data_IF_349086427269
#
_entry.id   IF_349086427269
#
_cell.length_a   1.000
_cell.length_b   1.000
_cell.length_c   1.000
_cell.angle_alpha   90.00
_cell.angle_beta   90.00
_cell.angle_gamma   90.00
#
_symmetry.space_group_name_H-M   'P 1'
#
loop_
_entity.id
_entity.type
_entity.pdbx_description
1 polymer ?
#
# COMPACT_ATOMS: atom_id res chain seq x y z
N UNK A 1 -22.45 -72.25 1.14
CA UNK A 1 -21.35 -71.25 -0.18
C UNK A 1 -22.36 -69.91 -0.13
N UNK A 2 -23.81 -70.00 0.07
CA UNK A 2 -24.17 -68.50 0.25
C UNK A 2 -23.84 -67.96 1.08
N UNK A 3 -23.76 -67.84 2.68
CA UNK A 3 -23.14 -66.86 3.59
C UNK A 3 -21.73 -66.35 3.59
N UNK A 4 -20.83 -67.38 2.66
CA UNK A 4 -19.35 -66.38 2.71
C UNK A 4 -19.23 -65.64 1.42
N UNK A 5 -20.44 -65.48 0.63
CA UNK A 5 -20.93 -64.36 -0.60
C UNK A 5 -21.41 -63.36 0.17
N UNK A 6 -22.12 -63.63 1.09
CA UNK A 6 -22.84 -62.29 1.49
C UNK A 6 -21.65 -61.76 2.72
N UNK A 7 -20.14 -62.06 3.09
CA UNK A 7 -19.79 -61.79 4.00
C UNK A 7 -18.67 -60.93 3.10
N UNK A 8 -18.39 -61.04 2.59
CA UNK A 8 -17.29 -60.52 1.48
C UNK A 8 -17.73 -58.99 0.57
N UNK A 9 -19.34 -59.06 0.03
CA UNK A 9 -19.65 -58.30 -0.36
C UNK A 9 -20.09 -56.81 1.08
N UNK A 10 -20.17 -57.62 2.33
CA UNK A 10 -20.43 -56.66 3.33
C UNK A 10 -18.81 -55.50 3.85
N UNK A 11 -17.71 -56.22 3.51
CA UNK A 11 -16.17 -56.20 3.46
C UNK A 11 -16.12 -55.44 2.48
N UNK A 12 -16.63 -55.19 1.06
CA UNK A 12 -16.28 -54.59 -0.10
C UNK A 12 -17.00 -52.93 0.00
N UNK A 13 -17.79 -53.10 0.51
CA UNK A 13 -18.81 -52.19 0.64
C UNK A 13 -18.45 -50.98 1.64
N UNK A 14 -17.70 -51.79 3.00
CA UNK A 14 -16.90 -50.66 3.87
C UNK A 14 -15.58 -50.46 3.55
N UNK A 15 -14.95 -51.39 2.53
CA UNK A 15 -13.90 -50.11 2.51
C UNK A 15 -13.72 -49.66 0.92
N UNK A 16 -15.08 -49.25 0.71
CA UNK A 16 -15.31 -47.84 -0.64
C UNK A 16 -15.87 -46.95 0.13
N UNK A 17 -16.76 -46.69 1.95
CA UNK A 17 -17.21 -45.69 1.91
C UNK A 17 -15.60 -44.76 2.95
N UNK A 18 -14.41 -45.31 2.94
CA UNK A 18 -13.58 -45.02 3.61
C UNK A 18 -12.74 -43.36 3.07
N UNK A 19 -13.13 -43.75 1.60
CA UNK A 19 -12.13 -42.80 0.58
C UNK A 19 -12.92 -41.31 0.75
N UNK A 20 -13.65 -41.04 1.09
CA UNK A 20 -14.36 -39.07 0.73
C UNK A 20 -13.33 -38.90 2.11
N UNK A 21 -11.93 -38.11 0.98
CA UNK A 21 -11.43 -37.56 1.63
C UNK A 21 -12.19 -36.20 1.27
N UNK A 22 -12.88 -35.63 1.91
CA UNK A 22 -13.39 -34.25 2.01
C UNK A 22 -12.08 -33.41 1.91
N UNK A 23 -11.63 -33.17 0.42
CA UNK A 23 -11.01 -31.99 0.47
C UNK A 23 -11.52 -30.45 1.80
N UNK A 24 -10.94 -30.38 2.63
CA UNK A 24 -11.45 -29.47 3.50
C UNK A 24 -10.49 -28.37 2.37
N UNK A 25 -11.32 -27.33 2.18
CA UNK A 25 -11.24 -26.15 1.67
C UNK A 25 -10.11 -25.37 2.48
N UNK A 26 -8.81 -25.60 1.87
CA UNK A 26 -8.13 -25.00 2.55
C UNK A 26 -8.16 -23.30 2.57
N UNK A 27 -8.72 -23.29 3.88
CA UNK A 27 -9.00 -21.83 4.34
C UNK A 27 -7.51 -21.40 4.11
N UNK A 28 -7.79 -20.25 3.27
CA UNK A 28 -6.46 -19.02 2.92
C UNK A 28 -6.72 -17.76 4.00
N UNK A 29 -5.97 -17.10 4.16
CA UNK A 29 -5.64 -16.03 4.44
C UNK A 29 -5.45 -15.26 3.46
N UNK A 30 -6.34 -13.99 3.08
CA UNK A 30 -6.73 -13.16 1.65
C UNK A 30 -6.21 -12.13 1.82
N UNK A 31 -5.07 -11.45 1.25
CA UNK A 31 -4.43 -10.72 1.13
C UNK A 31 -4.80 -9.35 -0.21
N UNK A 32 -5.55 -8.28 0.37
CA UNK A 32 -5.69 -7.87 -0.87
C UNK A 32 -5.07 -6.18 -1.51
N UNK A 33 -4.30 -6.47 -2.71
CA UNK A 33 -3.44 -5.47 -3.25
C UNK A 33 -3.64 -4.81 -4.01
N UNK A 34 -4.15 -3.16 -3.11
CA UNK A 34 -4.75 -2.04 -3.94
C UNK A 34 -3.43 -0.92 -4.56
N UNK A 35 -3.11 -1.22 -6.02
CA UNK A 35 -2.20 -0.17 -6.39
C UNK A 35 -2.63 -0.12 -7.75
N UNK A 36 -2.51 1.16 -8.40
CA UNK A 36 -2.96 1.52 -9.59
C UNK A 36 -1.93 0.52 -10.85
N UNK A 37 -2.41 -0.03 -11.33
CA UNK A 37 -2.03 -1.18 -12.67
C UNK A 37 -2.05 -0.22 -13.91
N UNK A 38 -2.43 0.49 -13.67
CA UNK A 38 -3.34 1.41 -15.06
C UNK A 38 -2.79 3.07 -14.71
N UNK A 39 -3.21 4.24 -15.97
CA UNK A 39 -3.00 5.56 -15.33
C UNK A 39 -1.64 5.73 -15.32
N UNK A 40 -1.58 7.11 -14.45
CA UNK A 40 -0.23 8.05 -14.16
C UNK A 40 0.58 7.72 -13.57
N UNK A 41 0.11 6.58 -12.13
CA UNK A 41 0.87 5.73 -11.30
C UNK A 41 1.09 4.43 -11.61
N UNK A 42 0.82 4.11 -12.60
CA UNK A 42 1.56 2.83 -12.69
C UNK A 42 2.71 2.49 -12.89
N UNK A 43 3.23 3.04 -13.22
CA UNK A 43 4.88 3.21 -13.27
C UNK A 43 5.35 3.09 -12.08
N UNK A 44 5.22 3.39 -10.91
CA UNK A 44 5.79 3.47 -9.98
C UNK A 44 4.83 2.37 -9.21
N UNK A 45 3.56 1.94 -9.03
CA UNK A 45 2.90 1.49 -8.19
C UNK A 45 2.70 -0.28 -8.78
N UNK A 46 2.77 -0.74 -10.20
CA UNK A 46 3.27 -1.97 -10.47
C UNK A 46 4.22 -2.59 -9.57
N UNK A 47 5.33 -2.11 -9.63
CA UNK A 47 6.67 -2.58 -8.96
C UNK A 47 6.15 -2.94 -7.32
N UNK A 48 5.11 -1.98 -6.76
CA UNK A 48 4.84 -1.93 -5.56
C UNK A 48 3.96 -3.88 -5.12
N UNK A 49 3.36 -3.62 -6.14
CA UNK A 49 2.32 -4.90 -6.29
C UNK A 49 2.89 -6.18 -6.85
N UNK A 50 4.24 -6.29 -7.73
CA UNK A 50 4.63 -7.47 -8.17
C UNK A 50 5.46 -7.55 -6.52
N UNK A 51 5.88 -6.64 -5.72
CA UNK A 51 6.94 -7.00 -4.75
C UNK A 51 5.71 -7.71 -3.92
N UNK A 52 4.86 -7.23 -3.80
CA UNK A 52 3.46 -8.00 -2.82
C UNK A 52 3.28 -9.59 -3.30
N UNK A 53 3.29 -9.58 -4.38
CA UNK A 53 3.03 -11.26 -5.02
C UNK A 53 4.36 -11.83 -4.94
N UNK A 54 5.04 -11.67 -5.07
CA UNK A 54 6.66 -11.78 -4.80
C UNK A 54 6.63 -12.59 -2.99
N UNK A 55 6.27 -11.39 -2.62
CA UNK A 55 6.37 -11.80 -0.74
C UNK A 55 5.35 -13.40 -0.34
N UNK A 56 4.30 -13.11 -1.02
CA UNK A 56 3.24 -13.93 -0.37
C UNK A 56 3.47 -15.21 -1.54
N UNK A 57 4.04 -15.29 -3.20
CA UNK A 57 4.48 -16.70 -3.36
C UNK A 57 5.88 -17.18 -2.18
N UNK A 58 6.87 -16.53 -1.93
CA UNK A 58 7.83 -16.92 -0.51
C UNK A 58 7.58 -17.41 0.28
N UNK A 59 6.48 -16.54 1.13
CA UNK A 59 5.71 -17.22 2.44
C UNK A 59 5.23 -17.97 1.86
N UNK A 60 4.20 -18.47 0.66
CA UNK A 60 3.51 -19.74 0.54
C UNK A 60 5.08 -20.83 0.21
N UNK A 61 5.59 -20.45 -0.22
CA UNK A 61 6.90 -21.96 -0.08
C UNK A 61 7.50 -22.18 0.85
N UNK A 62 7.28 -21.13 1.99
CA UNK A 62 7.79 -21.25 3.28
C UNK A 62 6.56 -21.77 4.03
N UNK A 63 6.02 -22.71 3.72
CA UNK A 63 4.95 -23.12 4.42
C UNK A 63 3.51 -22.41 4.59
N UNK A 64 3.41 -21.20 4.19
CA UNK A 64 2.33 -19.56 4.61
C UNK A 64 2.32 -19.71 5.53
N UNK A 65 0.92 -18.85 6.48
CA UNK A 65 1.04 -18.35 7.54
C UNK A 65 -0.29 -18.75 8.58
N UNK A 66 0.17 -19.21 9.65
CA UNK A 66 -0.58 -19.93 10.50
C UNK A 66 -1.01 -21.18 10.24
N UNK A 67 -0.21 -21.69 9.11
CA UNK A 67 -0.15 -23.10 8.66
C UNK A 67 -1.69 -23.43 7.20
N UNK A 68 -1.90 -22.05 7.13
CA UNK A 68 -2.85 -21.47 5.98
C UNK A 68 -2.00 -20.61 4.57
N UNK A 69 -2.42 -21.06 3.51
CA UNK A 69 -2.05 -20.00 2.34
C UNK A 69 -2.51 -19.02 2.19
N UNK A 70 -1.83 -18.03 1.87
CA UNK A 70 -2.33 -16.72 1.58
C UNK A 70 -2.16 -16.73 0.08
N UNK A 71 -3.48 -16.02 -0.48
CA UNK A 71 -3.91 -15.87 -1.27
C UNK A 71 -4.10 -13.82 -2.11
N UNK A 72 -3.49 -13.99 -2.96
CA UNK A 72 -3.20 -12.22 -3.22
C UNK A 72 -4.24 -12.13 -4.25
N UNK A 73 -5.40 -11.07 -3.60
CA UNK A 73 -6.56 -10.23 -4.50
C UNK A 73 -6.19 -8.93 -4.66
N UNK A 74 -5.63 -8.82 -6.53
CA UNK A 74 -5.24 -7.79 -6.42
C UNK A 74 -6.31 -6.96 -7.58
N UNK A 75 -6.75 -5.67 -7.54
CA UNK A 75 -7.52 -4.73 -8.13
C UNK A 75 -6.60 -3.21 -8.42
N UNK A 76 -7.36 -2.81 -9.71
CA UNK A 76 -6.71 -1.81 -10.48
C UNK A 76 -7.32 -0.42 -9.92
N UNK A 77 -7.11 0.57 -9.42
CA UNK A 77 -8.18 1.86 -8.94
C UNK A 77 -7.79 2.83 -9.62
N UNK A 78 -6.46 2.49 -11.36
CA UNK A 78 -6.26 3.56 -11.96
C UNK A 78 -5.75 4.66 -12.04
N UNK A 79 -5.43 5.00 -11.17
CA UNK A 79 -4.65 6.19 -10.65
C UNK A 79 -5.75 7.28 -10.68
N UNK A 80 -7.15 6.52 -10.08
CA UNK A 80 -8.67 7.47 -9.70
C UNK A 80 -8.49 7.44 -8.18
N UNK A 81 -8.71 8.52 -7.42
CA UNK A 81 -8.73 8.36 -6.57
C UNK A 81 -10.30 8.34 -5.40
N UNK A 82 -11.62 8.67 -6.44
CA UNK A 82 -12.62 8.13 -6.00
C UNK A 82 -12.79 6.03 -6.23
N UNK A 83 -11.95 5.99 -7.09
CA UNK A 83 -12.23 4.32 -7.47
C UNK A 83 -11.01 3.96 -6.57
N UNK A 84 -10.45 4.32 -6.12
CA UNK A 84 -9.83 3.61 -4.78
C UNK A 84 -10.45 3.45 -3.87
N UNK A 85 -11.32 3.95 -3.59
CA UNK A 85 -12.21 4.20 -2.62
C UNK A 85 -13.33 3.17 -2.51
N UNK A 86 -13.80 3.00 -4.00
CA UNK A 86 -14.63 1.92 -4.64
C UNK A 86 -13.96 0.33 -4.40
N UNK A 87 -12.93 0.43 -4.61
CA UNK A 87 -11.96 -0.62 -4.50
C UNK A 87 -11.56 -0.96 -3.11
N UNK A 88 -11.38 -0.59 -2.55
CA UNK A 88 -10.76 -0.62 -0.73
C UNK A 88 -12.06 -0.91 -0.37
N UNK A 89 -13.38 -1.04 -0.78
CA UNK A 89 -14.65 -1.37 -0.08
C UNK A 89 -14.64 -2.52 -1.46
N UNK A 90 -14.53 -2.99 -2.25
CA UNK A 90 -14.50 -4.29 -3.00
C UNK A 90 -14.09 -5.14 -1.97
N UNK A 91 -12.59 -5.01 -2.02
CA UNK A 91 -11.62 -5.70 -1.33
C UNK A 91 -11.68 -6.54 0.10
N UNK A 92 -12.84 -4.91 0.96
CA UNK A 92 -13.13 -5.90 2.29
C UNK A 92 -14.46 -6.49 2.28
N UNK A 93 -15.46 -6.14 1.69
CA UNK A 93 -16.95 -6.27 1.77
C UNK A 93 -16.77 -7.08 1.20
N UNK A 94 -16.86 -7.26 -0.57
CA UNK A 94 -16.95 -8.41 -1.46
C UNK A 94 -16.01 -9.88 -1.06
N UNK A 95 -14.87 -9.20 -1.61
CA UNK A 95 -14.01 -10.31 -1.30
C UNK A 95 -13.66 -11.07 -0.45
N UNK A 96 -13.80 -10.17 0.67
CA UNK A 96 -13.69 -10.35 2.29
C UNK A 96 -11.92 -10.32 2.63
N UNK A 97 -11.55 -10.06 2.19
CA UNK A 97 -9.69 -9.74 1.86
C UNK A 97 -9.53 -9.70 3.78
N UNK A 98 -8.66 -10.27 4.45
CA UNK A 98 -8.20 -9.76 5.91
C UNK A 98 -7.05 -8.72 6.34
N UNK A 99 -6.44 -8.45 5.26
CA UNK A 99 -5.72 -7.04 5.31
C UNK A 99 -5.48 -6.48 4.14
N UNK A 100 -5.22 -5.44 3.79
CA UNK A 100 -4.76 -4.65 2.45
C UNK A 100 -3.65 -4.05 2.73
N UNK A 101 -2.83 -4.07 1.84
CA UNK A 101 -1.34 -3.62 1.23
C UNK A 101 -1.68 -2.60 -0.21
N UNK A 102 -1.55 -1.44 -0.06
CA UNK A 102 -1.90 -0.22 -1.21
C UNK A 102 -1.74 0.97 -0.88
N UNK A 103 -1.78 1.39 -2.03
CA UNK A 103 -2.06 3.25 -2.16
C UNK A 103 -0.71 3.36 -2.21
N UNK A 104 0.16 4.52 -3.09
CA UNK A 104 0.92 5.29 -3.28
C UNK A 104 1.67 6.93 -2.99
N UNK A 105 0.15 7.41 -3.38
CA UNK A 105 -0.40 8.73 -3.20
C UNK A 105 -0.86 8.89 -2.18
N UNK A 106 -0.63 10.22 -1.21
CA UNK A 106 -1.03 10.33 0.16
C UNK A 106 -2.78 10.76 -0.37
N UNK A 107 -2.53 11.11 -1.40
CA UNK A 107 -4.06 11.29 -1.60
C UNK A 107 -5.03 10.58 -2.14
N UNK A 108 -4.25 8.99 -2.64
CA UNK A 108 -5.28 7.91 -2.62
C UNK A 108 -5.18 6.90 -1.09
N UNK A 109 -4.43 7.16 -0.09
CA UNK A 109 -4.82 6.85 0.92
C UNK A 109 -5.85 8.02 1.87
N UNK A 110 -5.85 8.98 1.28
CA UNK A 110 -6.44 9.47 2.42
C UNK A 110 -8.38 9.52 1.50
N UNK A 111 -8.34 8.86 0.12
CA UNK A 111 -9.47 8.82 0.01
C UNK A 111 -9.68 7.11 0.53
N UNK A 112 -9.30 6.65 0.93
CA UNK A 112 -9.29 5.16 1.31
C UNK A 112 -9.68 5.06 2.40
N UNK A 113 -9.31 5.90 3.31
CA UNK A 113 -8.79 6.20 4.80
C UNK A 113 -10.74 5.96 5.78
N UNK A 114 -11.10 6.74 4.88
CA UNK A 114 -12.98 6.70 5.44
C UNK A 114 -13.14 5.09 5.51
N UNK A 115 -13.44 4.37 4.29
CA UNK A 115 -13.61 3.03 3.87
C UNK A 115 -12.87 2.46 5.14
N UNK A 116 -11.09 2.07 5.33
CA UNK A 116 -10.78 1.58 6.58
C UNK A 116 -11.34 1.50 7.86
N UNK A 117 -11.50 3.04 7.94
CA UNK A 117 -12.41 3.10 9.51
C UNK A 117 -13.83 2.89 9.75
N UNK A 118 -14.76 2.70 8.60
CA UNK A 118 -16.24 2.24 8.48
C UNK A 118 -16.22 0.77 8.65
N UNK A 119 -15.66 0.24 7.86
CA UNK A 119 -15.61 -1.25 8.06
C UNK A 119 -14.50 -1.70 8.97
N UNK A 120 -14.42 -1.24 9.86
CA UNK A 120 -12.47 -1.82 10.85
C UNK A 120 -11.89 -2.41 10.23
N UNK A 121 -11.05 -2.08 8.76
CA UNK A 121 -10.23 -3.08 8.15
C UNK A 121 -9.20 -2.51 8.42
N UNK A 122 -7.71 -3.13 8.09
CA UNK A 122 -6.27 -2.66 8.14
C UNK A 122 -5.74 -2.48 6.67
N UNK A 123 -5.46 -1.16 6.49
CA UNK A 123 -4.44 -0.50 5.37
C UNK A 123 -2.44 -0.61 5.73
N UNK A 124 -2.06 -1.53 5.55
CA UNK A 124 -0.81 -1.19 4.96
C UNK A 124 -0.01 -0.56 3.93
N UNK A 125 -0.41 0.67 4.49
CA UNK A 125 0.59 1.58 3.72
C UNK A 125 2.30 2.33 3.90
N UNK A 126 2.82 1.48 2.45
CA UNK A 126 3.84 1.10 2.25
C UNK A 126 5.12 1.61 2.26
N UNK A 127 4.55 3.66 1.52
CA UNK A 127 5.73 4.01 1.34
C UNK A 127 5.35 5.89 2.52
N UNK A 128 6.68 6.72 1.88
CA UNK A 128 6.52 7.88 2.93
C UNK A 128 5.47 8.84 2.50
N UNK A 129 5.30 9.44 3.76
CA UNK A 129 4.10 10.34 3.44
C UNK A 129 4.34 11.73 4.65
N UNK A 130 3.54 12.78 4.38
CA UNK A 130 3.45 13.70 5.10
C UNK A 130 3.54 13.81 6.85
N UNK A 131 2.99 12.77 7.40
CA UNK A 131 2.73 12.67 8.90
C UNK A 131 1.47 13.60 9.45
N UNK A 132 1.30 13.97 10.16
CA UNK A 132 0.12 14.46 10.54
C UNK A 132 -1.58 13.59 10.20
N UNK A 133 -1.24 12.70 10.20
CA UNK A 133 -2.33 11.42 10.38
C UNK A 133 -1.82 10.44 11.03
N UNK A 134 -3.18 9.94 11.83
CA UNK A 134 -2.87 8.29 12.99
C UNK A 134 -4.34 8.08 12.49
N UNK A 135 -4.31 6.87 12.41
CA UNK A 135 -5.68 6.09 12.22
C UNK A 135 -5.11 4.54 13.00
N UNK A 136 -6.29 3.94 13.68
CA UNK A 136 -6.01 2.57 14.44
C UNK A 136 -6.20 1.59 13.33
N UNK A 137 -6.72 2.07 12.17
CA UNK A 137 -7.19 1.56 11.04
C UNK A 137 -5.77 1.09 9.78
N UNK A 138 -4.78 2.09 10.03
CA UNK A 138 -3.57 2.53 9.10
C UNK A 138 -2.06 1.84 10.06
N UNK A 139 -1.48 1.18 9.20
CA UNK A 139 -0.14 0.87 9.30
C UNK A 139 0.80 1.74 8.48
N UNK A 140 1.57 2.96 9.09
CA UNK A 140 2.07 3.77 8.41
C UNK A 140 3.77 3.36 8.27
N UNK A 141 4.07 2.98 7.61
CA UNK A 141 4.61 1.73 6.84
C UNK A 141 6.79 2.83 6.66
N UNK A 142 6.43 3.58 5.87
CA UNK A 142 7.22 4.35 5.45
C UNK A 142 7.78 5.55 6.30
N UNK A 143 8.53 6.32 5.68
CA UNK A 143 9.16 7.69 7.13
C UNK A 143 8.43 8.45 6.42
N UNK A 144 8.22 9.28 7.79
CA UNK A 144 7.27 10.94 8.10
C UNK A 144 8.54 11.96 7.65
N UNK A 145 8.45 13.47 7.69
CA UNK A 145 9.37 14.19 7.57
C UNK A 145 10.55 14.26 8.52
N UNK A 146 10.29 13.94 9.77
CA UNK A 146 11.22 14.11 10.91
C UNK A 146 12.15 12.93 10.31
N UNK A 147 12.35 12.11 9.35
CA UNK A 147 13.04 10.42 9.90
C UNK A 147 13.37 10.88 8.12
N UNK A 148 13.11 11.44 7.42
CA UNK A 148 13.46 11.72 6.32
C UNK A 148 14.00 13.21 5.66
N UNK A 149 13.18 13.92 5.29
CA UNK A 149 13.10 15.30 4.68
C UNK A 149 13.93 16.26 5.69
N UNK A 150 13.58 16.44 7.01
CA UNK A 150 14.16 16.97 7.79
C UNK A 150 16.16 16.76 8.19
N UNK A 151 16.09 15.29 8.29
CA UNK A 151 17.21 15.47 8.20
C UNK A 151 18.41 15.59 6.77
N UNK A 152 17.56 14.88 5.52
CA UNK A 152 18.40 15.71 4.74
C UNK A 152 18.81 17.28 4.52
N UNK A 153 17.66 18.21 4.41
CA UNK A 153 17.86 19.52 4.96
C UNK A 153 19.01 19.54 6.27
N UNK A 154 19.00 19.73 7.15
CA UNK A 154 20.32 19.79 8.17
C UNK A 154 21.64 19.18 7.23
N UNK A 155 21.83 18.27 6.75
CA UNK A 155 22.56 17.68 6.06
C UNK A 155 23.06 18.84 4.64
N UNK A 156 22.03 19.26 4.02
CA UNK A 156 22.46 20.11 2.85
C UNK A 156 22.31 21.30 3.85
N UNK A 157 22.38 21.49 4.47
CA UNK A 157 22.80 22.65 5.48
C UNK A 157 23.74 23.49 6.10
N UNK A 158 24.22 21.95 6.79
CA UNK A 158 25.41 22.18 8.06
C UNK A 158 26.99 21.38 6.62
N UNK A 159 26.57 20.13 5.71
CA UNK A 159 27.54 19.73 5.27
C UNK A 159 28.02 20.19 3.93
N UNK A 160 26.85 20.64 3.44
CA UNK A 160 26.75 21.09 1.58
C UNK A 160 27.19 22.44 1.80
N UNK A 161 26.49 23.35 2.76
CA UNK A 161 26.64 24.65 3.18
C UNK A 161 25.37 25.35 2.13
N UNK A 162 23.97 24.61 2.36
CA UNK A 162 23.00 25.32 0.94
C UNK A 162 22.56 26.14 1.78
N UNK A 163 22.71 27.71 1.45
CA UNK A 163 21.97 29.13 1.74
C UNK A 163 20.44 29.57 1.31
N UNK A 164 20.20 28.70 -0.36
CA UNK A 164 19.02 29.12 -0.94
C UNK A 164 18.42 27.79 -1.32
N UNK A 165 17.22 27.71 -0.60
CA UNK A 165 15.92 26.64 -1.30
C UNK A 165 15.08 26.87 -2.24
N UNK A 166 14.90 25.63 -3.14
CA UNK A 166 13.59 25.28 -3.79
C UNK A 166 12.62 24.69 -3.24
N UNK A 167 11.75 24.79 -2.94
CA UNK A 167 10.43 23.64 -2.42
C UNK A 167 10.02 23.32 -3.39
N UNK A 168 10.17 22.26 -3.97
CA UNK A 168 9.26 21.82 -5.72
C UNK A 168 8.39 20.78 -5.66
N UNK A 169 7.22 20.44 -6.25
CA UNK A 169 6.88 19.51 -5.72
C UNK A 169 5.25 19.24 -6.62
N UNK A 170 4.77 17.93 -7.06
CA UNK A 170 3.27 17.92 -7.34
C UNK A 170 2.45 18.82 -6.77
N UNK A 171 1.53 19.21 -7.14
CA UNK A 171 0.30 19.68 -6.79
C UNK A 171 -1.11 18.72 -6.28
N UNK A 172 -0.24 17.98 -4.97
CA UNK A 172 -1.26 17.82 -4.15
C UNK A 172 -0.90 17.97 -2.65
N UNK A 173 -1.77 16.60 -1.54
CA UNK A 173 -1.37 16.81 -0.01
C UNK A 173 -0.33 16.68 0.34
N UNK A 174 0.91 15.86 -0.25
CA UNK A 174 1.79 15.47 0.41
C UNK A 174 3.07 16.38 -0.01
N UNK A 175 3.11 16.73 -1.45
CA UNK A 175 4.14 18.00 -1.46
C UNK A 175 3.74 19.00 -0.37
N UNK A 176 2.58 19.54 -0.53
CA UNK A 176 2.52 20.73 -0.22
C UNK A 176 2.22 20.69 1.56
N UNK A 177 1.98 19.61 2.00
CA UNK A 177 2.14 19.60 3.92
C UNK A 177 3.61 19.10 3.83
N UNK A 178 4.09 18.69 2.97
CA UNK A 178 5.94 18.53 3.35
C UNK A 178 6.62 19.76 3.29
N UNK A 179 6.29 20.28 1.81
CA UNK A 179 6.96 21.86 1.86
C UNK A 179 6.45 22.82 3.25
N UNK A 180 4.99 22.26 3.09
CA UNK A 180 4.80 23.79 4.83
C UNK A 180 5.76 23.42 5.19
N UNK A 181 6.18 21.77 6.11
CA UNK A 181 6.78 21.54 7.29
C UNK A 181 8.42 22.05 6.89
N UNK A 182 8.93 21.94 5.65
CA UNK A 182 10.04 22.40 5.49
C UNK A 182 10.49 23.89 5.69
N UNK A 183 9.42 24.65 4.85
CA UNK A 183 9.57 26.33 5.08
C UNK A 183 9.47 26.46 6.18
N UNK A 184 8.58 26.10 7.21
CA UNK A 184 9.13 26.79 8.54
C UNK A 184 9.99 25.84 9.53
N UNK A 185 10.45 24.58 9.22
CA UNK A 185 11.74 24.38 9.84
C UNK A 185 13.41 24.85 9.00
N UNK A 186 13.34 25.76 7.96
CA UNK A 186 13.85 26.42 7.45
C UNK A 186 14.43 27.72 8.06
N UNK A 187 12.68 28.76 8.35
CA UNK A 187 12.70 29.87 9.03
C UNK A 187 13.08 29.59 10.03
N UNK A 188 12.58 28.73 11.09
CA UNK A 188 13.39 28.44 12.37
C UNK A 188 14.46 28.13 12.19
N UNK A 189 15.47 27.82 11.57
CA UNK A 189 16.76 27.88 11.40
C UNK A 189 17.81 28.98 10.90
N UNK A 190 16.66 30.31 10.46
CA UNK A 190 16.96 31.47 10.35
C UNK A 190 16.98 31.42 8.71
N UNK A 191 16.61 30.76 7.74
CA UNK A 191 16.98 31.52 6.72
C UNK A 191 15.95 31.82 6.11
N UNK A 192 16.11 33.59 5.49
CA UNK A 192 15.15 34.44 4.86
C UNK A 192 14.33 33.94 4.32
N UNK A 193 13.05 34.61 4.47
CA UNK A 193 12.08 34.15 3.14
C UNK A 193 12.35 34.19 1.73
N UNK A 194 13.08 35.57 1.41
CA UNK A 194 13.39 35.53 0.28
C UNK A 194 14.72 34.49 -0.52
N UNK A 195 15.36 33.23 0.61
CA UNK A 195 16.27 32.55 0.39
C UNK A 195 15.55 31.31 0.18
N UNK A 196 13.60 31.37 0.43
CA UNK A 196 12.67 29.78 0.19
C UNK A 196 12.12 30.38 -1.14
N UNK A 197 12.12 29.59 -2.18
CA UNK A 197 10.92 29.25 -3.03
C UNK A 197 10.44 28.08 -3.09
N UNK A 198 8.65 28.59 -3.67
CA UNK A 198 7.99 27.00 -3.13
C UNK A 198 7.41 27.40 -4.52
N UNK A 199 7.38 26.18 -5.42
CA UNK A 199 6.38 25.67 -6.58
C UNK A 199 5.84 24.78 -6.91
N UNK A 200 4.80 24.36 -7.22
CA UNK A 200 3.64 23.45 -7.28
C UNK A 200 3.32 23.17 -9.00
N UNK A 201 3.36 21.89 -9.54
CA UNK A 201 3.30 21.94 -10.82
C UNK A 201 2.24 20.41 -10.60
N UNK A 202 1.16 19.95 -11.80
CA UNK A 202 0.31 19.22 -11.79
C UNK A 202 0.87 18.24 -11.82
N UNK A 203 0.15 17.16 -11.99
CA UNK A 203 0.63 15.07 -12.19
C UNK A 203 1.24 15.39 -13.59
N UNK A 204 2.36 15.11 -14.05
CA UNK A 204 2.41 14.51 -15.49
C UNK A 204 3.10 16.14 -15.95
N UNK A 205 3.29 16.80 -15.21
CA UNK A 205 4.16 17.57 -15.99
C UNK A 205 5.66 17.89 -15.68
N UNK A 206 6.06 18.42 -17.21
CA UNK A 206 7.35 17.67 -17.95
C UNK A 206 7.99 19.65 -18.22
N UNK A 207 7.72 20.05 -18.47
CA UNK A 207 8.20 21.73 -18.69
C UNK A 207 8.84 22.22 -17.40
N UNK A 208 9.89 22.14 -17.18
CA UNK A 208 10.30 22.88 -15.92
C UNK A 208 11.56 24.72 -16.14
N UNK A 209 11.70 24.47 -17.09
CA UNK A 209 12.54 25.86 -17.63
C UNK A 209 12.16 26.98 -17.29
N UNK A 210 10.53 27.14 -16.89
CA UNK A 210 10.28 28.74 -15.85
C UNK A 210 10.66 28.63 -14.68
N UNK A 211 10.36 27.46 -14.19
CA UNK A 211 11.01 27.03 -12.66
C UNK A 211 12.45 27.25 -12.26
N UNK A 212 12.95 26.84 -13.37
CA UNK A 212 14.89 26.86 -13.21
C UNK A 212 15.23 28.12 -13.68
N UNK A 213 14.61 29.04 -14.44
CA UNK A 213 14.81 30.52 -14.51
C UNK A 213 14.94 31.48 -13.68
N UNK A 214 14.22 31.04 -12.60
CA UNK A 214 13.44 32.19 -11.75
C UNK A 214 14.72 31.93 -10.71
#
# INVERSE_FOLDING_TARGET
MFKRMIQLTTWLVLMVCGWQVQAADEETIKVGVLHSLSGTMAISETTLKDTILMMVDEQNANGGLLGKKLEAVVVDPASDWPLFAEKARELISKEQVDVVFGCWTSVSRKSVLPVFEELDSLLFYPVQYEGEESSKNVFYTGAAPNQQAIPAVDYLMNDIGAERWVLAGTDYVYPRTTNKILEAYLKAKGVADADIMINYTPFGHSDWQSIVAD
#
